data_IF_974130058709
#
_entry.id   IF_974130058709
#
_cell.length_a   1.000
_cell.length_b   1.000
_cell.length_c   1.000
_cell.angle_alpha   90.00
_cell.angle_beta   90.00
_cell.angle_gamma   90.00
#
_symmetry.space_group_name_H-M   'P 1'
#
loop_
_entity.id
_entity.type
_entity.pdbx_description
1 polymer ?
#
# COMPACT_ATOMS: atom_id res chain seq x y z
N UNK A 1 14.96 4.97 31.80
CA UNK A 1 15.33 5.54 33.08
C UNK A 1 16.58 6.34 33.57
N UNK A 2 17.68 6.43 32.91
CA UNK A 2 18.88 7.00 33.44
C UNK A 2 18.21 8.43 32.90
N UNK A 3 17.70 8.82 32.23
CA UNK A 3 17.44 10.69 31.55
C UNK A 3 16.63 10.82 32.38
N UNK A 4 15.39 10.15 33.37
CA UNK A 4 14.98 11.03 33.55
C UNK A 4 15.10 11.24 35.48
N UNK A 5 15.99 10.26 35.85
CA UNK A 5 16.55 10.42 36.56
C UNK A 5 17.70 11.54 37.08
N UNK A 6 18.14 12.21 35.86
CA UNK A 6 18.92 13.26 36.00
C UNK A 6 18.08 14.47 35.70
N UNK A 7 16.80 14.26 35.05
CA UNK A 7 16.21 15.35 35.56
C UNK A 7 15.77 16.18 36.57
N UNK A 8 15.10 14.89 37.83
CA UNK A 8 14.79 15.00 38.75
C UNK A 8 15.82 15.58 40.14
N UNK A 9 17.31 14.77 39.75
CA UNK A 9 18.35 14.88 40.45
C UNK A 9 18.81 16.86 40.43
N UNK A 10 18.67 17.44 39.06
CA UNK A 10 18.61 19.20 39.33
C UNK A 10 17.41 19.52 39.85
N UNK A 11 16.37 19.00 40.35
CA UNK A 11 15.01 19.79 40.96
C UNK A 11 15.43 19.68 42.43
N UNK A 12 16.67 19.14 42.95
CA UNK A 12 16.82 19.27 44.39
C UNK A 12 16.13 18.97 45.31
N UNK A 13 15.01 18.26 44.99
CA UNK A 13 14.21 17.38 45.85
C UNK A 13 13.75 15.84 46.26
N UNK A 14 15.26 15.26 46.54
CA UNK A 14 15.05 14.10 47.25
C UNK A 14 14.44 13.17 48.27
N UNK A 15 13.40 14.03 49.16
CA UNK A 15 12.25 13.67 49.39
C UNK A 15 11.33 12.97 48.76
N UNK A 16 10.59 13.86 47.68
CA UNK A 16 9.74 13.60 46.85
C UNK A 16 9.87 11.87 46.39
N UNK A 17 10.79 11.66 46.40
CA UNK A 17 11.33 10.56 44.98
C UNK A 17 11.27 9.69 46.15
N UNK A 18 11.59 9.65 47.72
CA UNK A 18 11.20 8.51 48.60
C UNK A 18 9.71 8.08 48.93
N UNK A 19 9.38 9.31 49.00
CA UNK A 19 7.37 9.03 49.25
C UNK A 19 6.71 8.54 47.93
N UNK A 20 6.83 8.72 47.24
CA UNK A 20 6.25 8.07 45.57
C UNK A 20 6.74 6.55 45.51
N UNK A 21 7.85 6.29 45.86
CA UNK A 21 8.06 5.29 45.41
C UNK A 21 7.46 3.77 46.80
N UNK A 22 6.91 4.54 47.86
CA UNK A 22 6.32 4.06 48.84
C UNK A 22 4.76 3.90 49.17
N UNK A 23 4.15 4.81 48.18
CA UNK A 23 2.84 4.65 48.07
C UNK A 23 2.38 4.19 46.64
N UNK A 24 2.04 2.74 46.83
CA UNK A 24 0.86 2.23 45.91
C UNK A 24 0.94 2.77 44.43
N UNK A 25 2.73 1.98 44.02
CA UNK A 25 3.30 1.99 42.50
C UNK A 25 1.84 1.03 41.54
N UNK A 26 2.01 -0.50 41.85
CA UNK A 26 1.24 -0.91 40.96
C UNK A 26 -0.30 -0.52 40.55
N UNK A 27 -1.03 0.04 40.93
CA UNK A 27 -2.66 0.47 40.29
C UNK A 27 -1.92 2.07 39.81
N UNK A 28 -1.21 3.02 39.52
CA UNK A 28 -0.75 3.64 39.09
C UNK A 28 -0.20 3.17 37.68
N UNK A 29 1.07 2.34 37.92
CA UNK A 29 1.49 1.86 36.46
C UNK A 29 0.51 1.18 35.66
N UNK A 30 -0.25 0.09 36.33
CA UNK A 30 -1.43 -0.23 35.48
C UNK A 30 -2.41 0.74 35.20
N UNK A 31 -2.76 1.84 35.60
CA UNK A 31 -3.33 3.06 35.08
C UNK A 31 -3.34 3.65 33.82
N UNK A 32 -1.56 3.94 33.75
CA UNK A 32 -1.00 4.50 33.15
C UNK A 32 -0.77 3.71 31.52
N UNK A 33 -0.16 2.45 31.91
CA UNK A 33 -0.24 1.33 30.74
C UNK A 33 -1.71 1.44 30.11
N UNK A 34 -2.67 1.50 31.15
CA UNK A 34 -4.53 1.13 30.47
C UNK A 34 -4.56 2.22 29.94
N UNK A 35 -4.28 3.74 30.47
CA UNK A 35 -4.67 4.89 29.31
C UNK A 35 -3.75 5.24 28.12
N UNK A 36 -2.30 4.22 28.42
CA UNK A 36 -1.80 4.65 26.66
C UNK A 36 -2.51 3.44 25.97
N UNK A 37 -2.32 2.47 26.27
CA UNK A 37 -3.40 1.48 24.99
C UNK A 37 -4.66 2.30 25.00
N UNK A 38 -5.07 2.83 25.78
CA UNK A 38 -6.81 3.38 24.99
C UNK A 38 -6.41 4.48 24.30
N UNK A 39 -5.86 5.51 24.11
CA UNK A 39 -5.05 6.36 23.50
C UNK A 39 -4.55 6.03 22.10
N UNK A 40 -3.96 4.79 21.97
CA UNK A 40 -2.78 4.04 20.81
C UNK A 40 -4.44 3.86 20.11
N UNK A 41 -5.13 3.13 20.46
CA UNK A 41 -6.22 2.32 19.98
C UNK A 41 -7.39 3.22 19.60
N UNK A 42 -7.76 4.64 20.35
CA UNK A 42 -8.49 5.23 19.59
C UNK A 42 -7.90 6.27 18.43
N UNK A 43 -6.50 6.33 18.50
CA UNK A 43 -5.80 6.75 17.59
C UNK A 43 -5.57 5.69 15.79
N UNK A 44 -5.43 4.38 16.39
CA UNK A 44 -5.10 3.31 15.03
C UNK A 44 -7.28 3.05 14.74
N UNK A 45 -8.09 3.59 15.53
CA UNK A 45 -9.68 3.18 15.30
C UNK A 45 -9.80 4.60 14.18
N UNK A 46 -9.16 6.18 14.68
CA UNK A 46 -9.61 7.20 13.49
C UNK A 46 -8.75 7.06 12.57
N UNK A 47 -7.08 6.42 12.59
CA UNK A 47 -6.60 6.44 11.15
C UNK A 47 -7.44 5.38 10.01
N UNK A 48 -7.77 4.14 10.70
CA UNK A 48 -8.66 3.52 10.14
C UNK A 48 -9.56 3.87 9.02
N UNK A 49 -10.88 4.44 9.98
CA UNK A 49 -11.97 5.03 9.22
C UNK A 49 -11.41 6.62 8.36
N UNK A 50 -10.25 6.76 8.63
CA UNK A 50 -9.29 7.84 7.28
C UNK A 50 -8.92 6.71 6.19
N UNK A 51 -9.02 5.36 6.16
CA UNK A 51 -8.66 4.16 4.55
C UNK A 51 -7.27 4.61 4.61
N UNK A 52 -6.52 4.60 5.74
CA UNK A 52 -4.79 4.70 5.54
C UNK A 52 -4.61 2.84 6.27
N UNK A 53 -3.44 1.84 5.43
CA UNK A 53 -4.17 1.15 5.18
C UNK A 53 -3.57 0.18 6.92
N UNK A 54 -3.83 -0.85 7.49
CA UNK A 54 -3.59 -2.22 8.21
C UNK A 54 -2.09 -1.60 8.89
N UNK A 55 -0.84 -1.67 8.41
CA UNK A 55 0.47 -1.12 8.54
C UNK A 55 0.93 0.13 9.05
N UNK A 56 -0.46 0.96 8.77
CA UNK A 56 0.00 1.96 9.65
C UNK A 56 0.06 2.49 10.75
N UNK A 57 -1.73 2.11 11.20
CA UNK A 57 -2.27 1.67 12.07
C UNK A 57 -1.72 1.00 13.51
N UNK A 58 -0.77 -0.36 12.85
CA UNK A 58 -0.24 -0.90 14.04
C UNK A 58 0.83 -0.39 14.56
N UNK A 59 1.64 0.51 13.36
CA UNK A 59 2.84 0.92 13.60
C UNK A 59 2.94 2.41 14.45
N UNK A 60 1.26 3.20 14.74
CA UNK A 60 1.11 3.92 15.22
C UNK A 60 0.75 3.76 16.63
N UNK A 61 0.66 2.26 16.83
CA UNK A 61 0.37 1.87 18.41
C UNK A 61 1.58 1.64 19.00
N UNK A 62 2.86 1.76 18.71
CA UNK A 62 4.34 1.58 18.93
C UNK A 62 4.76 2.83 19.30
N UNK A 63 4.40 4.16 18.04
CA UNK A 63 5.10 5.25 18.10
C UNK A 63 3.95 6.85 18.41
N UNK A 64 2.85 6.01 19.01
CA UNK A 64 1.69 7.56 19.50
C UNK A 64 2.61 8.94 20.24
N UNK A 65 3.67 8.24 21.03
CA UNK A 65 3.93 9.31 22.15
C UNK A 65 5.14 10.43 20.66
N UNK A 66 5.35 9.81 20.06
CA UNK A 66 6.02 10.74 18.71
C UNK A 66 5.15 11.27 17.86
N UNK A 67 3.75 10.63 17.24
CA UNK A 67 2.71 11.52 17.13
C UNK A 67 1.64 13.00 18.05
N UNK A 68 2.36 12.96 19.07
CA UNK A 68 1.70 13.62 20.08
C UNK A 68 2.28 15.71 20.01
N UNK A 69 3.47 15.21 19.44
CA UNK A 69 3.83 16.30 18.38
C UNK A 69 3.64 17.03 17.28
N UNK A 70 2.78 15.94 16.85
CA UNK A 70 2.04 16.21 15.46
C UNK A 70 0.99 16.78 15.59
N UNK A 71 -0.09 16.39 16.73
CA UNK A 71 -1.49 16.67 17.32
C UNK A 71 -1.71 18.28 17.49
N UNK A 72 -0.41 19.28 17.59
CA UNK A 72 -0.67 20.46 17.63
C UNK A 72 -0.74 20.99 15.87
N UNK A 73 -0.37 20.83 15.26
CA UNK A 73 0.38 20.98 13.92
C UNK A 73 -1.16 20.85 12.72
N UNK A 74 -1.40 22.50 12.28
CA UNK A 74 -2.42 22.41 11.55
C UNK A 74 -1.77 21.14 10.79
N UNK A 75 -2.62 20.13 9.52
CA UNK A 75 -1.90 19.20 8.58
C UNK A 75 -1.18 20.24 8.10
N UNK A 76 -0.04 20.18 7.10
CA UNK A 76 0.74 20.57 6.90
C UNK A 76 -0.17 21.01 5.33
N UNK A 77 -0.09 22.38 5.09
CA UNK A 77 -0.93 22.41 3.57
C UNK A 77 -0.99 21.35 3.07
N UNK A 78 -2.20 20.65 2.62
CA UNK A 78 -1.42 19.79 1.49
C UNK A 78 -1.42 20.40 -0.18
N UNK A 79 -0.77 21.41 0.04
CA UNK A 79 0.21 22.13 -0.93
C UNK A 79 1.69 21.37 -0.75
N UNK A 80 2.23 20.88 -0.10
CA UNK A 80 2.86 19.89 -0.66
C UNK A 80 2.04 18.48 -0.76
N UNK A 81 0.70 18.86 -1.70
CA UNK A 81 0.64 18.48 -3.39
C UNK A 81 1.73 18.54 -3.90
N UNK A 82 2.93 18.06 -4.11
CA UNK A 82 3.17 17.44 -5.53
C UNK A 82 2.38 17.97 -6.44
N UNK A 83 1.94 18.91 -6.87
CA UNK A 83 1.49 19.93 -8.09
C UNK A 83 2.47 19.28 -9.09
N UNK A 84 3.40 18.51 -9.07
CA UNK A 84 3.64 17.55 -10.19
C UNK A 84 2.10 16.67 -10.43
N UNK A 85 1.66 16.70 -11.73
CA UNK A 85 0.41 15.90 -11.96
C UNK A 85 0.96 14.01 -11.45
N UNK A 86 0.19 13.84 -10.45
CA UNK A 86 0.15 12.31 -9.77
C UNK A 86 0.71 11.56 -11.13
N UNK A 87 1.84 10.95 -11.21
CA UNK A 87 2.46 10.47 -12.53
C UNK A 87 1.36 9.39 -12.62
N UNK A 88 0.00 9.59 -13.90
CA UNK A 88 0.00 8.16 -14.20
C UNK A 88 0.71 7.08 -14.20
N UNK A 89 0.81 5.89 -13.79
CA UNK A 89 1.29 5.01 -14.05
C UNK A 89 1.71 5.18 -15.65
N UNK A 90 2.80 4.21 -16.03
CA UNK A 90 3.11 4.14 -17.25
C UNK A 90 1.78 3.45 -18.13
N UNK A 91 1.25 2.97 -17.98
CA UNK A 91 0.31 1.96 -18.99
C UNK A 91 -0.96 2.55 -18.44
N UNK A 92 -1.69 3.89 -17.55
CA UNK A 92 -2.78 3.66 -16.86
C UNK A 92 -3.70 3.97 -18.24
N UNK A 93 -3.50 4.90 -18.85
CA UNK A 93 -4.61 4.95 -20.46
C UNK A 93 -4.68 3.62 -20.90
N UNK A 94 -3.70 2.70 -21.25
CA UNK A 94 -4.00 1.49 -21.71
C UNK A 94 -5.07 0.45 -21.21
N UNK A 95 -4.21 0.22 -19.33
CA UNK A 95 -5.55 -0.29 -18.63
C UNK A 95 -7.20 0.41 -18.81
N UNK A 96 -7.04 1.92 -18.57
CA UNK A 96 -8.62 2.11 -18.84
C UNK A 96 -9.18 1.95 -20.36
N UNK A 97 -8.23 1.83 -21.38
CA UNK A 97 -8.69 1.35 -22.32
C UNK A 97 -9.50 -0.24 -22.82
N UNK A 98 -8.29 -0.95 -22.27
CA UNK A 98 -8.67 -2.39 -22.13
C UNK A 98 -9.95 -2.72 -21.18
N UNK A 99 -10.38 -1.84 -20.07
CA UNK A 99 -11.66 -2.01 -18.87
C UNK A 99 -12.44 -1.20 -19.67
N UNK A 100 -12.50 -0.33 -20.03
CA UNK A 100 -13.73 0.12 -21.38
C UNK A 100 -14.20 -0.43 -22.23
N UNK A 101 -13.16 -1.03 -22.73
CA UNK A 101 -13.14 -2.06 -23.77
C UNK A 101 -13.89 -3.25 -23.14
N UNK A 102 -13.69 -3.98 -22.41
CA UNK A 102 -14.40 -4.99 -21.69
C UNK A 102 -15.52 -4.74 -20.93
N UNK A 103 -15.81 -3.58 -20.47
CA UNK A 103 -17.24 -3.44 -20.24
C UNK A 103 -17.96 -3.19 -21.16
N UNK A 104 -17.69 -2.41 -22.54
CA UNK A 104 -18.50 -1.79 -23.78
C UNK A 104 -19.08 -3.63 -24.27
N UNK A 105 -17.91 -4.16 -24.33
CA UNK A 105 -18.73 -5.87 -24.78
C UNK A 105 -19.05 -6.82 -24.14
N UNK A 106 -19.23 -6.18 -22.94
CA UNK A 106 -20.43 -6.99 -21.25
C UNK A 106 -21.36 -6.13 -21.70
N UNK A 107 -21.49 -4.88 -21.63
CA UNK A 107 -22.65 -3.92 -22.04
C UNK A 107 -24.02 -4.23 -22.69
N UNK A 108 -23.12 -4.64 -24.26
CA UNK A 108 -23.68 -4.81 -25.48
C UNK A 108 -24.42 -6.15 -25.35
N UNK A 109 -24.07 -6.94 -25.00
CA UNK A 109 -25.10 -8.30 -24.98
C UNK A 109 -25.87 -8.84 -23.49
N UNK A 110 -26.51 -7.92 -22.86
CA UNK A 110 -27.04 -8.01 -21.16
C UNK A 110 -28.54 -7.67 -21.47
N UNK A 111 -28.77 -7.05 -22.82
CA UNK A 111 -30.60 -6.44 -22.67
C UNK A 111 -31.50 -8.10 -22.39
N UNK A 112 -30.59 -9.18 -22.37
CA UNK A 112 -31.20 -10.80 -21.64
C UNK A 112 -30.92 -11.51 -21.06
N UNK A 113 -30.87 -11.29 -19.76
CA UNK A 113 -31.29 -12.47 -18.38
C UNK A 113 -30.13 -12.76 -17.57
N UNK A 114 -28.68 -12.99 -18.11
CA UNK A 114 -27.91 -13.45 -16.83
C UNK A 114 -26.38 -12.28 -16.84
N UNK A 115 -26.42 -11.50 -15.79
CA UNK A 115 -25.84 -10.72 -15.32
C UNK A 115 -23.91 -11.50 -15.19
N UNK A 116 -23.52 -12.18 -16.80
CA UNK A 116 -22.10 -13.04 -16.54
C UNK A 116 -21.41 -12.51 -15.89
N UNK A 117 -20.86 -11.50 -16.01
CA UNK A 117 -20.02 -10.94 -15.54
C UNK A 117 -20.02 -9.98 -13.89
N UNK A 118 -19.84 -9.99 -12.55
CA UNK A 118 -20.71 -8.87 -11.60
C UNK A 118 -19.25 -7.53 -12.14
N UNK A 119 -20.24 -6.66 -11.98
CA UNK A 119 -19.61 -5.47 -12.46
C UNK A 119 -18.55 -4.61 -11.10
N UNK A 120 -18.46 -5.33 -10.00
CA UNK A 120 -17.91 -5.11 -9.18
C UNK A 120 -16.70 -6.07 -8.82
N UNK A 121 -16.55 -7.12 -9.70
CA UNK A 121 -15.50 -7.95 -9.63
C UNK A 121 -14.41 -7.34 -10.88
N UNK A 122 -15.10 -6.92 -11.75
CA UNK A 122 -14.15 -5.97 -13.05
C UNK A 122 -13.76 -4.82 -12.50
N UNK A 123 -14.61 -4.24 -11.51
CA UNK A 123 -13.83 -2.80 -10.67
C UNK A 123 -12.88 -2.70 -9.56
N UNK A 124 -13.12 -4.30 -9.11
CA UNK A 124 -11.60 -4.63 -7.87
C UNK A 124 -10.49 -5.18 -9.18
N UNK A 125 -10.19 -6.00 -10.03
CA UNK A 125 -9.43 -6.03 -11.02
C UNK A 125 -9.06 -4.39 -11.62
N UNK A 126 -9.80 -3.70 -12.38
CA UNK A 126 -9.21 -2.74 -12.51
C UNK A 126 -8.56 -1.62 -11.50
N UNK A 127 -8.77 -1.55 -10.39
CA UNK A 127 -8.38 -0.96 -8.91
C UNK A 127 -6.86 -2.01 -8.56
N UNK A 128 -7.15 -3.21 -8.83
CA UNK A 128 -5.62 -3.49 -8.86
C UNK A 128 -4.03 -3.56 -9.65
N UNK A 129 -5.18 -3.19 -10.95
CA UNK A 129 -4.44 -3.01 -12.18
C UNK A 129 -3.84 -1.64 -11.57
N UNK A 130 -4.47 -0.87 -11.64
CA UNK A 130 -3.93 0.76 -11.27
C UNK A 130 -2.86 0.78 -9.71
N UNK A 131 -3.48 0.10 -9.27
CA UNK A 131 -2.38 -0.20 -8.35
C UNK A 131 -0.58 -0.74 -8.29
N UNK A 132 -0.68 -1.73 -9.15
CA UNK A 132 0.16 -2.10 -9.73
C UNK A 132 1.11 -1.18 -10.44
N UNK A 133 0.70 -0.58 -11.55
CA UNK A 133 0.96 0.56 -12.25
C UNK A 133 1.49 1.69 -11.73
N UNK A 134 1.17 1.69 -10.43
CA UNK A 134 0.88 3.16 -9.56
C UNK A 134 2.73 2.84 -8.80
N UNK A 135 2.73 1.41 -8.77
CA UNK A 135 3.83 1.19 -7.81
C UNK A 135 5.13 0.83 -8.46
N UNK A 136 4.67 0.75 -9.96
CA UNK A 136 5.73 0.55 -11.27
C UNK A 136 6.51 2.25 -11.08
N UNK A 137 5.37 2.81 -11.20
CA UNK A 137 5.92 4.23 -11.65
C UNK A 137 6.88 4.43 -10.40
N UNK A 138 6.09 4.26 -9.00
CA UNK A 138 6.98 4.53 -7.74
C UNK A 138 8.81 4.04 -7.92
N UNK A 139 8.84 2.97 -8.08
CA UNK A 139 9.88 2.10 -8.32
C UNK A 139 10.81 3.22 -9.48
N UNK A 140 10.41 3.29 -10.51
CA UNK A 140 10.59 3.72 -11.79
C UNK A 140 11.79 5.69 -11.16
N UNK A 141 10.37 6.27 -10.68
CA UNK A 141 11.01 7.63 -9.55
C UNK A 141 12.02 7.48 -8.68
N UNK A 142 12.08 5.77 -8.15
CA UNK A 142 13.33 6.06 -6.81
C UNK A 142 14.70 5.81 -7.66
N UNK A 143 14.33 4.70 -8.85
CA UNK A 143 15.32 4.65 -9.89
C UNK A 143 16.04 5.78 -10.23
N UNK A 144 15.22 6.81 -10.68
CA UNK A 144 15.55 8.32 -11.08
C UNK A 144 16.44 9.18 -10.11
N UNK A 145 15.63 8.98 -9.07
CA UNK A 145 16.04 9.64 -8.05
C UNK A 145 17.90 9.47 -7.35
N UNK A 146 17.27 7.93 -7.03
CA UNK A 146 18.73 7.09 -7.10
C UNK A 146 20.35 7.23 -8.40
N UNK A 147 19.62 7.05 -9.57
CA UNK A 147 20.61 7.83 -10.40
C UNK A 147 21.14 8.87 -10.45
N UNK A 148 20.05 10.16 -10.24
CA UNK A 148 20.86 11.36 -9.89
C UNK A 148 21.71 11.60 -8.79
N UNK A 149 21.29 11.22 -7.71
CA UNK A 149 22.91 10.78 -6.23
C UNK A 149 24.07 10.46 -6.95
N UNK A 150 23.76 8.98 -7.68
CA UNK A 150 24.47 8.35 -8.02
C UNK A 150 26.11 9.26 -8.24
N UNK A 151 25.59 10.27 -9.61
CA UNK A 151 26.71 11.37 -9.52
C UNK A 151 27.65 11.51 -8.51
N UNK A 152 27.65 11.18 -7.47
CA UNK A 152 28.33 11.73 -6.03
C UNK A 152 29.31 10.73 -5.35
N UNK A 153 28.87 9.25 -5.72
CA UNK A 153 30.02 8.20 -5.50
C UNK A 153 29.47 7.35 -5.68
N UNK A 154 30.24 6.18 -6.25
CA UNK A 154 30.00 4.66 -6.55
C UNK A 154 30.15 3.50 -5.24
N UNK A 155 29.00 2.99 -4.45
CA UNK A 155 29.41 2.19 -3.63
C UNK A 155 28.81 1.18 -4.57
N UNK A 156 29.58 0.29 -4.32
CA UNK A 156 29.35 -1.41 -5.55
C UNK A 156 27.89 -2.11 -4.36
N UNK A 157 27.57 -2.08 -3.15
CA UNK A 157 26.49 -2.60 -3.01
C UNK A 157 25.19 -1.69 -3.42
N UNK A 158 25.15 -0.66 -3.54
CA UNK A 158 23.96 -0.12 -4.00
C UNK A 158 24.08 -0.20 -5.45
N UNK A 159 24.65 -0.49 -6.63
CA UNK A 159 25.33 -1.07 -7.44
C UNK A 159 24.03 -2.42 -7.82
N UNK A 160 24.53 -3.16 -6.77
CA UNK A 160 23.87 -4.65 -6.77
C UNK A 160 22.58 -4.18 -6.26
N UNK A 161 21.99 -3.66 -6.16
CA UNK A 161 20.43 -3.45 -4.82
C UNK A 161 19.84 -2.74 -6.12
N UNK A 162 20.40 -1.99 -7.19
CA UNK A 162 20.17 -1.04 -7.91
C UNK A 162 19.58 -2.22 -9.16
N UNK A 163 20.26 -3.03 -9.57
CA UNK A 163 20.34 -3.80 -10.49
C UNK A 163 19.19 -4.79 -10.45
N UNK A 164 18.96 -5.52 -8.45
CA UNK A 164 17.91 -5.98 -8.20
C UNK A 164 16.62 -5.87 -8.53
N UNK A 165 16.68 -4.43 -8.27
CA UNK A 165 15.62 -3.38 -8.30
C UNK A 165 14.91 -3.76 -9.86
N UNK A 166 15.73 -2.96 -10.45
CA UNK A 166 15.68 -2.95 -11.93
C UNK A 166 14.99 -4.19 -12.54
N UNK A 167 15.78 -5.71 -12.20
CA UNK A 167 15.44 -7.07 -12.63
C UNK A 167 13.90 -7.46 -11.94
N UNK A 168 13.41 -6.57 -10.76
CA UNK A 168 11.96 -6.66 -10.05
C UNK A 168 10.94 -5.54 -10.72
N UNK A 169 11.32 -4.71 -10.53
CA UNK A 169 10.93 -3.62 -11.99
C UNK A 169 10.73 -4.17 -13.28
N UNK A 170 11.15 -4.90 -14.11
CA UNK A 170 10.83 -5.39 -15.42
C UNK A 170 10.15 -6.74 -15.58
N UNK A 171 10.39 -7.52 -14.32
CA UNK A 171 9.35 -8.82 -14.06
C UNK A 171 7.72 -8.28 -13.72
N UNK A 172 7.76 -7.11 -13.00
CA UNK A 172 6.49 -6.67 -12.41
C UNK A 172 5.79 -5.96 -14.09
N UNK A 173 6.68 -5.18 -14.48
CA UNK A 173 6.31 -4.68 -15.54
C UNK A 173 5.72 -5.69 -17.39
N UNK A 174 6.71 -6.72 -16.74
CA UNK A 174 6.19 -8.03 -18.04
C UNK A 174 5.01 -8.70 -18.06
N UNK A 175 5.21 -8.73 -16.31
CA UNK A 175 3.50 -9.61 -16.00
C UNK A 175 2.41 -8.44 -16.03
N UNK A 176 2.32 -7.26 -15.93
CA UNK A 176 1.20 -6.34 -16.54
C UNK A 176 1.13 -6.58 -17.63
N UNK A 177 1.71 -6.36 -18.71
CA UNK A 177 1.66 -6.54 -20.25
C UNK A 177 0.92 -7.85 -20.49
N UNK A 178 1.32 -9.07 -19.73
CA UNK A 178 0.86 -10.30 -19.68
C UNK A 178 -0.29 -10.15 -19.62
N UNK A 179 -0.78 -9.99 -18.38
CA UNK A 179 -2.35 -9.49 -17.99
C UNK A 179 -3.83 -8.80 -18.65
N UNK A 180 -2.51 -7.67 -19.63
CA UNK A 180 -3.12 -6.92 -20.47
C UNK A 180 -3.64 -7.37 -21.71
N UNK A 181 -2.49 -8.21 -22.42
CA UNK A 181 -2.73 -9.08 -23.80
C UNK A 181 -4.00 -10.30 -23.07
N UNK A 182 -3.38 -10.52 -22.19
CA UNK A 182 -5.24 -11.69 -21.72
C UNK A 182 -6.20 -11.21 -21.53
N UNK A 183 -6.43 -9.71 -21.29
CA UNK A 183 -7.69 -9.36 -21.03
C UNK A 183 -8.00 -8.83 -22.66
N UNK A 184 -7.24 -8.73 -23.28
CA UNK A 184 -7.70 -8.46 -24.59
C UNK A 184 -8.08 -9.54 -25.19
N UNK A 185 -7.47 -10.75 -25.36
CA UNK A 185 -7.76 -11.62 -25.64
C UNK A 185 -9.24 -12.64 -25.25
N UNK A 186 -9.82 -11.86 -24.22
CA UNK A 186 -10.84 -12.14 -23.21
C UNK A 186 -11.74 -11.68 -23.62
N UNK A 187 -11.72 -10.41 -23.87
CA UNK A 187 -12.96 -9.02 -25.09
C UNK A 187 -13.01 -10.25 -26.16
N UNK A 188 -12.00 -11.12 -27.30
CA UNK A 188 -12.18 -11.57 -28.39
C UNK A 188 -13.26 -12.80 -28.00
N UNK A 189 -12.57 -13.51 -27.32
CA UNK A 189 -13.21 -14.54 -26.91
C UNK A 189 -14.71 -14.58 -26.11
N UNK A 190 -14.95 -13.34 -25.77
CA UNK A 190 -16.32 -12.98 -25.13
C UNK A 190 -17.41 -12.57 -26.39
N UNK A 191 -17.19 -12.01 -27.29
CA UNK A 191 -17.91 -11.83 -28.29
C UNK A 191 -17.92 -13.20 -29.49
N UNK A 192 -16.74 -13.98 -28.84
CA UNK A 192 -17.06 -15.50 -29.73
C UNK A 192 -18.00 -16.35 -29.08
N UNK A 193 -18.33 -16.47 -27.61
CA UNK A 193 -19.12 -16.84 -26.65
C UNK A 193 -20.76 -16.12 -26.88
N UNK A 194 -20.60 -14.58 -26.65
CA UNK A 194 -21.85 -14.11 -27.12
C UNK A 194 -22.80 -14.78 -28.31
N UNK A 195 -22.27 -15.22 -29.18
CA UNK A 195 -22.83 -16.21 -30.27
C UNK A 195 -23.16 -17.22 -29.97
N UNK A 196 -22.06 -18.32 -29.35
CA UNK A 196 -22.11 -19.69 -28.97
C UNK A 196 -23.19 -19.94 -27.49
N UNK A 197 -23.60 -18.61 -26.68
CA UNK A 197 -24.63 -18.58 -25.31
C UNK A 197 -23.78 -19.48 -24.27
N UNK A 198 -22.19 -19.65 -24.88
CA UNK A 198 -21.67 -20.22 -23.32
C UNK A 198 -20.94 -19.50 -22.51
N UNK A 199 -21.16 -19.46 -20.99
CA UNK A 199 -20.53 -18.33 -20.18
C UNK A 199 -19.41 -18.85 -19.70
N UNK A 200 -19.74 -20.42 -18.98
CA UNK A 200 -18.48 -20.67 -18.22
C UNK A 200 -17.06 -20.44 -18.37
N UNK A 201 -16.66 -20.76 -19.38
CA UNK A 201 -15.03 -20.28 -19.72
C UNK A 201 -14.75 -18.98 -19.79
N UNK A 202 -15.67 -17.94 -19.91
CA UNK A 202 -15.25 -16.32 -19.68
C UNK A 202 -14.96 -16.37 -18.57
N UNK A 203 -16.24 -17.34 -17.35
CA UNK A 203 -15.52 -16.64 -15.79
C UNK A 203 -14.45 -17.44 -15.54
N UNK A 204 -14.06 -18.61 -15.74
CA UNK A 204 -12.70 -19.39 -15.23
C UNK A 204 -11.54 -18.59 -15.79
N UNK A 205 -11.43 -18.00 -17.04
CA UNK A 205 -10.66 -16.98 -17.63
C UNK A 205 -10.00 -16.15 -16.52
N UNK A 206 -11.44 -15.12 -16.35
CA UNK A 206 -11.63 -14.28 -15.37
C UNK A 206 -10.86 -14.32 -13.95
N UNK A 207 -11.42 -15.55 -13.20
CA UNK A 207 -10.73 -15.97 -12.21
C UNK A 207 -9.10 -16.20 -11.96
N UNK A 208 -8.80 -16.58 -13.09
CA UNK A 208 -7.26 -16.75 -13.40
C UNK A 208 -6.40 -15.49 -13.21
N UNK A 209 -7.28 -14.88 -14.05
CA UNK A 209 -6.52 -13.21 -14.48
C UNK A 209 -6.29 -12.24 -12.78
N UNK A 210 -7.67 -13.01 -11.83
CA UNK A 210 -7.50 -12.35 -10.98
C UNK A 210 -6.29 -13.07 -9.44
N UNK A 211 -6.56 -13.93 -9.59
CA UNK A 211 -5.67 -14.90 -9.29
C UNK A 211 -3.85 -14.62 -9.68
N UNK A 212 -4.01 -14.57 -11.13
CA UNK A 212 -2.35 -13.65 -11.43
C UNK A 212 -1.95 -12.63 -11.36
N UNK A 213 -3.21 -11.49 -10.93
CA UNK A 213 -2.41 -10.02 -10.50
C UNK A 213 -2.82 -10.18 -8.75
N UNK A 214 -3.59 -11.05 -8.10
CA UNK A 214 -3.11 -11.21 -6.68
C UNK A 214 -1.97 -11.58 -6.28
N UNK A 215 -1.22 -13.20 -7.05
CA UNK A 215 0.19 -13.47 -7.13
C UNK A 215 1.35 -12.12 -7.23
N UNK A 216 0.67 -11.40 -8.37
CA UNK A 216 1.75 -9.91 -8.20
C UNK A 216 2.09 -9.22 -7.05
N UNK A 217 0.85 -9.02 -6.16
CA UNK A 217 0.71 -8.32 -5.27
C UNK A 217 1.55 -9.03 -4.32
N UNK A 218 1.54 -10.38 -3.44
CA UNK A 218 2.06 -10.89 -2.98
C UNK A 218 4.13 -11.21 -2.97
N UNK A 219 4.42 -11.36 -4.27
CA UNK A 219 5.23 -11.78 -4.91
C UNK A 219 6.33 -10.92 -4.55
N UNK A 220 5.74 -9.23 -4.30
CA UNK A 220 6.49 -8.29 -3.54
C UNK A 220 6.80 -7.60 -2.51
N UNK A 221 5.40 -8.73 -1.91
CA UNK A 221 5.84 -8.32 -0.30
C UNK A 221 7.08 -9.71 0.46
N UNK A 222 7.03 -10.57 -0.59
CA UNK A 222 8.00 -11.25 0.08
C UNK A 222 9.31 -11.02 -0.35
N UNK A 223 9.56 -10.70 -1.63
CA UNK A 223 11.05 -9.97 -2.07
C UNK A 223 11.65 -8.74 -0.96
N UNK A 224 10.52 -8.05 -0.28
CA UNK A 224 11.20 -6.97 0.68
C UNK A 224 11.22 -7.32 2.06
N UNK A 225 10.87 -8.59 2.01
CA UNK A 225 11.18 -9.18 3.70
C UNK A 225 12.74 -9.98 3.76
N UNK A 226 12.89 -10.45 2.25
CA UNK A 226 14.36 -11.50 1.72
C UNK A 226 15.43 -10.33 1.41
N UNK A 227 15.77 -9.41 2.34
CA UNK A 227 17.29 -8.54 1.58
C UNK A 227 17.26 -8.32 3.41
N UNK A 228 18.34 -9.39 3.63
CA UNK A 228 19.29 -9.65 5.20
C UNK A 228 19.75 -7.97 5.33
N UNK A 229 19.58 -7.74 6.31
CA UNK A 229 20.19 -6.25 6.76
C UNK A 229 21.56 -6.57 7.53
#
# INVERSE_FOLDING_TARGET
MIALALALDLLGEPTLLAELTRARLPSLWAALALGYVGVGAAMAWHLGRRGHGLGAATSALVCWPLLIGLIGRPPPPSELRFTSPSPSGPKRARIDGCMAALRQGLGEDLDGGAELVDAAQLAKLARSLHRADHRIARVDRLLAETQAQRQLGADAQLEAAITGLRRARDHANHELEAVLSGLLSLRVQLGLFALAGESEPVRERLAELEARVAALAELSSIELAGVPS
#
